data_IF_636385642200
#
_entry.id   IF_636385642200
#
_cell.length_a   1.000
_cell.length_b   1.000
_cell.length_c   1.000
_cell.angle_alpha   90.00
_cell.angle_beta   90.00
_cell.angle_gamma   90.00
#
_symmetry.space_group_name_H-M   'P 1'
#
loop_
_entity.id
_entity.type
_entity.pdbx_description
1 polymer ?
#
# COMPACT_ATOMS: atom_id res chain seq x y z
N UNK A 1 13.63 5.66 3.89
CA UNK A 1 12.86 4.60 4.58
C UNK A 1 13.33 4.59 5.95
N UNK A 2 13.00 4.40 6.84
CA UNK A 2 13.03 4.44 8.34
C UNK A 2 13.52 2.77 8.49
N UNK A 3 14.21 2.31 9.39
CA UNK A 3 14.45 1.40 10.37
C UNK A 3 13.64 0.56 10.74
N UNK A 4 12.33 1.31 11.17
CA UNK A 4 10.68 0.65 11.87
C UNK A 4 10.09 0.23 10.50
N UNK A 5 10.36 0.96 9.46
CA UNK A 5 9.50 0.45 8.09
C UNK A 5 10.40 -1.15 7.16
N UNK A 6 11.45 -0.90 7.69
CA UNK A 6 12.03 -2.19 7.18
C UNK A 6 11.42 -3.05 7.35
N UNK A 7 11.61 -3.13 9.05
CA UNK A 7 11.09 -4.12 9.99
C UNK A 7 9.51 -4.49 9.55
N UNK A 8 8.32 -3.89 9.40
CA UNK A 8 7.08 -3.95 8.96
C UNK A 8 7.04 -4.58 7.19
N UNK A 9 7.97 -4.13 6.57
CA UNK A 9 8.09 -4.72 5.34
C UNK A 9 8.47 -6.15 5.17
N UNK A 10 9.83 -6.45 6.34
CA UNK A 10 10.25 -7.64 6.35
C UNK A 10 9.50 -8.60 7.16
N UNK A 11 8.34 -7.89 8.19
CA UNK A 11 6.88 -8.88 8.72
C UNK A 11 6.32 -9.18 7.95
N UNK A 12 5.50 -8.27 6.87
CA UNK A 12 5.00 -8.53 5.99
C UNK A 12 5.54 -9.87 4.91
N UNK A 13 6.65 -10.09 4.37
CA UNK A 13 6.89 -11.36 3.81
C UNK A 13 7.12 -12.37 4.55
N UNK A 14 7.38 -12.04 5.86
CA UNK A 14 7.20 -13.32 6.26
C UNK A 14 5.83 -14.15 6.60
N UNK A 15 5.14 -13.35 6.82
CA UNK A 15 3.52 -13.61 7.44
C UNK A 15 2.76 -13.43 6.42
N UNK A 16 2.51 -12.95 4.84
CA UNK A 16 1.46 -13.12 4.28
C UNK A 16 1.29 -14.40 3.44
N UNK A 17 2.22 -15.25 3.71
CA UNK A 17 2.21 -16.66 3.22
C UNK A 17 1.00 -17.12 4.04
N UNK A 18 0.76 -16.88 5.39
CA UNK A 18 -0.03 -17.62 6.58
C UNK A 18 -1.50 -17.11 6.05
N UNK A 19 -1.72 -16.01 5.54
CA UNK A 19 -2.79 -14.95 5.52
C UNK A 19 -3.45 -15.75 4.55
N UNK A 20 -4.69 -16.18 4.59
CA UNK A 20 -5.61 -16.78 3.88
C UNK A 20 -6.01 -15.79 2.48
N UNK A 21 -5.84 -16.51 1.30
CA UNK A 21 -6.36 -15.76 -0.11
C UNK A 21 -6.73 -14.53 -0.04
N UNK A 22 -8.59 -15.16 0.23
CA UNK A 22 -9.56 -14.67 0.72
C UNK A 22 -9.73 -13.22 1.76
N UNK A 23 -8.50 -13.39 2.45
CA UNK A 23 -8.46 -12.21 3.80
C UNK A 23 -7.25 -11.41 3.51
N UNK A 24 -6.37 -11.67 2.43
CA UNK A 24 -4.99 -11.03 2.31
C UNK A 24 -5.36 -9.90 1.61
N UNK A 25 -6.18 -9.49 1.10
CA UNK A 25 -6.25 -7.89 0.62
C UNK A 25 -6.61 -6.71 1.53
N UNK A 26 -7.62 -7.29 2.65
CA UNK A 26 -8.32 -6.08 4.15
C UNK A 26 -6.66 -6.54 4.75
N UNK A 27 -5.97 -7.62 4.75
CA UNK A 27 -4.61 -7.63 5.68
C UNK A 27 -3.60 -6.84 5.35
N UNK A 28 -3.63 -6.69 3.75
CA UNK A 28 -2.39 -5.67 3.53
C UNK A 28 -3.38 -3.98 3.32
N UNK A 29 -4.49 -4.03 3.21
CA UNK A 29 -5.23 -2.50 3.67
C UNK A 29 -4.28 -2.12 5.04
N UNK A 30 -4.67 -3.34 5.84
CA UNK A 30 -4.39 -2.43 7.17
C UNK A 30 -2.90 -2.53 7.76
N UNK A 31 -2.05 -3.32 6.85
CA UNK A 31 -0.54 -2.75 6.79
C UNK A 31 0.12 -1.88 6.47
N UNK A 32 -0.98 -1.72 5.01
CA UNK A 32 -0.35 -0.58 4.53
C UNK A 32 -0.91 0.69 5.30
N UNK A 33 -1.83 1.01 6.28
CA UNK A 33 -1.95 2.11 6.77
C UNK A 33 -0.89 2.17 8.31
N UNK A 34 -0.75 1.06 8.96
CA UNK A 34 0.32 0.60 9.80
C UNK A 34 1.66 1.13 9.58
N UNK A 35 2.05 1.05 8.09
CA UNK A 35 2.85 1.53 7.24
C UNK A 35 3.06 3.21 7.23
N UNK A 36 1.91 3.75 6.86
CA UNK A 36 1.52 5.41 7.14
C UNK A 36 1.42 6.22 8.02
N UNK A 37 1.22 5.09 9.25
CA UNK A 37 1.22 5.99 10.61
C UNK A 37 2.50 5.70 11.18
N UNK A 38 3.88 4.77 10.74
CA UNK A 38 5.11 5.45 10.74
C UNK A 38 5.49 6.38 10.25
N UNK A 39 4.64 7.04 9.46
CA UNK A 39 5.54 8.32 8.81
C UNK A 39 6.22 8.17 7.21
N UNK A 40 5.75 6.86 6.16
CA UNK A 40 5.97 6.07 5.49
C UNK A 40 6.12 7.48 3.99
N UNK A 41 7.22 8.11 3.10
CA UNK A 41 6.83 8.88 2.03
C UNK A 41 7.09 8.52 1.03
N UNK A 42 6.77 9.23 -0.08
CA UNK A 42 6.65 9.03 -1.30
C UNK A 42 7.86 7.87 -2.02
N UNK A 43 9.05 8.00 -1.36
CA UNK A 43 10.33 7.16 -1.74
C UNK A 43 9.93 5.84 -1.32
N UNK A 44 9.44 5.88 0.34
CA UNK A 44 9.29 4.83 1.07
C UNK A 44 8.51 3.97 0.03
N UNK A 45 7.26 4.45 -0.20
CA UNK A 45 5.72 3.47 -0.89
C UNK A 45 6.70 3.25 -2.31
N UNK A 46 7.72 4.06 -2.93
CA UNK A 46 7.82 3.20 -4.25
C UNK A 46 8.52 2.41 -3.98
N UNK A 47 9.22 2.17 -2.91
CA UNK A 47 10.39 0.89 -2.36
C UNK A 47 9.92 -0.31 -1.82
N UNK A 48 8.50 -0.07 -1.46
CA UNK A 48 7.43 -0.61 -0.70
C UNK A 48 6.74 -1.70 -2.34
N UNK A 49 6.27 -0.76 -2.95
CA UNK A 49 5.67 -1.37 -3.92
C UNK A 49 6.41 -2.11 -5.36
N UNK A 50 8.00 -1.79 -5.16
CA UNK A 50 8.94 -2.93 -5.72
C UNK A 50 8.78 -4.13 -5.09
N UNK A 51 8.89 -4.39 -3.80
CA UNK A 51 9.03 -5.92 -3.12
C UNK A 51 7.77 -6.49 -2.98
N UNK A 52 6.50 -5.66 -3.02
CA UNK A 52 5.11 -6.28 -2.96
C UNK A 52 4.00 -6.04 -3.32
N UNK A 53 3.64 -6.49 -4.36
CA UNK A 53 2.32 -6.35 -5.23
C UNK A 53 1.23 -6.49 -4.35
N UNK A 54 0.72 -7.07 -3.23
CA UNK A 54 -0.22 -6.85 -2.52
C UNK A 54 -0.65 -5.71 -1.26
N UNK A 55 0.89 -5.09 -1.55
CA UNK A 55 1.03 -3.91 -0.31
C UNK A 55 0.58 -2.88 -1.74
N UNK A 56 0.84 -2.95 -2.76
CA UNK A 56 0.56 -1.65 -3.55
C UNK A 56 -1.15 -1.53 -4.39
N UNK A 57 -1.58 -2.81 -4.14
CA UNK A 57 -2.96 -2.66 -4.22
C UNK A 57 -3.68 -2.56 -3.36
N UNK A 58 -3.08 -3.00 -1.98
CA UNK A 58 -3.96 -2.16 -0.78
C UNK A 58 -3.84 -0.46 -0.74
N UNK A 59 -2.72 -0.60 -1.03
CA UNK A 59 -2.37 1.14 -1.26
C UNK A 59 -3.52 1.82 -2.09
N UNK A 60 -3.41 1.46 -3.53
CA UNK A 60 -4.77 1.93 -4.13
C UNK A 60 -5.58 2.24 -3.78
N UNK A 61 -6.39 0.89 -3.22
CA UNK A 61 -7.31 0.70 -2.58
C UNK A 61 -7.93 2.11 -1.55
N UNK A 62 -6.89 2.28 -0.60
CA UNK A 62 -6.82 3.14 0.46
C UNK A 62 -6.87 4.16 0.15
N UNK A 63 -5.87 4.62 -0.75
CA UNK A 63 -5.32 6.19 -1.79
C UNK A 63 -5.46 6.74 -2.64
N UNK A 64 -5.86 5.62 -3.51
CA UNK A 64 -6.05 5.83 -4.87
C UNK A 64 -7.54 6.56 -5.57
N UNK A 65 -8.48 6.02 -4.17
CA UNK A 65 -9.54 7.22 -4.73
C UNK A 65 -9.67 8.34 -4.04
N UNK A 66 -8.43 8.59 -2.94
CA UNK A 66 -8.48 10.46 -3.03
C UNK A 66 -7.79 10.96 -3.71
N UNK A 67 -6.92 10.09 -5.28
CA UNK A 67 -6.22 11.00 -6.26
C UNK A 67 -7.44 11.38 -7.44
N UNK A 68 -8.54 10.85 -6.91
CA UNK A 68 -9.86 10.88 -8.12
C UNK A 68 -10.77 12.16 -8.20
N UNK A 69 -10.19 13.29 -7.74
CA UNK A 69 -10.33 14.58 -7.80
C UNK A 69 -10.34 15.55 -8.82
N UNK A 70 -9.58 15.23 -10.09
CA UNK A 70 -8.81 15.51 -11.12
C UNK A 70 -8.81 14.92 -12.31
N UNK A 71 -10.11 13.88 -12.86
CA UNK A 71 -10.38 13.68 -14.43
C UNK A 71 -11.46 14.62 -15.05
N UNK A 72 -11.34 15.33 -14.67
CA UNK A 72 -12.24 16.91 -15.63
C UNK A 72 -12.75 15.79 -17.11
N UNK A 73 -13.53 15.32 -16.77
CA UNK A 73 -14.32 14.90 -18.49
C UNK A 73 -14.65 16.16 -19.13
N UNK A 74 -13.23 16.83 -19.74
CA UNK A 74 -13.85 18.21 -20.82
C UNK A 74 -12.91 17.86 -21.89
N UNK A 75 -13.29 17.22 -23.04
CA UNK A 75 -13.09 17.40 -24.49
C UNK A 75 -14.73 16.89 -25.01
N UNK A 76 -15.32 16.83 -24.92
CA UNK A 76 -16.87 16.34 -25.92
C UNK A 76 -16.87 17.93 -26.96
N UNK A 77 -15.95 17.38 -28.36
CA UNK A 77 -16.27 17.88 -29.38
C UNK A 77 -15.48 17.85 -30.91
#
# INVERSE_FOLDING_TARGET
MTEDIKVLLEAWEKLKSYVPAKDRLDAAISYVNLIDDYGADEQDWREIFSHSNHLHDAYNEVFGEMEEEGLDEDEEY
#
